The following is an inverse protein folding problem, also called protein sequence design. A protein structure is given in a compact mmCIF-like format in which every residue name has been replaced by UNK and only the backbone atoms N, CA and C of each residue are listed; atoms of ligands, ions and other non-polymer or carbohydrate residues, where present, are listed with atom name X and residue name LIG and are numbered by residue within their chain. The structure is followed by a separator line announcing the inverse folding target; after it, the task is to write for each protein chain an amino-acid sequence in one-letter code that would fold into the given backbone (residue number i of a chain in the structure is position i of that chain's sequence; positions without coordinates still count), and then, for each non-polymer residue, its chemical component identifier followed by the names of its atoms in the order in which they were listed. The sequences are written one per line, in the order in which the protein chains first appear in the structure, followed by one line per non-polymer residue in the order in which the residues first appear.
data_IF_656843381826
#
_entry.id   IF_656843381826
#
_cell.length_a   1.000
_cell.length_b   1.000
_cell.length_c   1.000
_cell.angle_alpha   90.00
_cell.angle_beta   90.00
_cell.angle_gamma   90.00
#
_symmetry.space_group_name_H-M   'P 1'
#
loop_
_entity.id
_entity.type
_entity.pdbx_description
1 polymer ?
#
# COMPACT_ATOMS: atom_id res chain seq x y z
N UNK A 1 3.90 1.83 19.72
CA UNK A 1 3.20 0.85 18.92
C UNK A 1 2.56 2.17 18.02
N UNK A 2 2.56 2.28 16.38
CA UNK A 2 1.53 3.09 16.09
C UNK A 2 0.65 1.84 14.83
N UNK A 3 -0.06 2.66 13.92
CA UNK A 3 -1.37 2.16 13.24
C UNK A 3 -0.45 2.70 11.58
N UNK A 4 -0.26 2.14 10.96
CA UNK A 4 0.22 1.95 9.39
C UNK A 4 -0.76 1.58 8.54
N UNK A 5 -1.80 2.69 7.72
CA UNK A 5 -2.21 2.53 6.77
C UNK A 5 -1.93 2.20 5.55
N UNK A 6 -2.28 1.21 4.90
CA UNK A 6 -1.51 1.14 3.60
C UNK A 6 -2.63 1.14 2.40
N UNK A 7 -3.05 2.40 1.70
CA UNK A 7 -3.65 1.99 0.63
C UNK A 7 -3.46 1.90 -0.69
N UNK A 8 -3.94 1.13 -1.17
CA UNK A 8 -4.12 0.77 -2.64
C UNK A 8 -5.19 1.31 -3.21
N UNK A 9 -4.85 2.63 -4.21
CA UNK A 9 -5.21 3.68 -5.15
C UNK A 9 -6.46 3.44 -6.25
N UNK A 10 -4.72 3.73 -6.86
CA UNK A 10 -6.07 3.71 -8.46
C UNK A 10 -5.76 2.87 -9.35
N UNK A 11 -5.93 2.63 -10.55
CA UNK A 11 -5.89 1.78 -11.47
C UNK A 11 -5.41 0.37 -12.03
N UNK A 12 -5.91 0.03 -10.07
CA UNK A 12 -5.76 -1.69 -10.06
C UNK A 12 -7.24 -2.49 -10.98
N UNK A 13 -7.25 -3.23 -11.73
CA UNK A 13 -8.41 -3.88 -12.75
C UNK A 13 -8.61 -5.43 -12.07
N UNK A 14 -8.05 -6.13 -11.02
CA UNK A 14 -8.33 -7.16 -10.29
C UNK A 14 -7.16 -8.03 -10.67
N UNK A 15 -5.51 -7.00 -10.40
CA UNK A 15 -4.43 -7.88 -9.68
C UNK A 15 -4.67 -8.38 -8.61
N UNK A 16 -3.50 -9.47 -8.54
CA UNK A 16 -3.18 -10.18 -7.48
C UNK A 16 -1.94 -9.74 -7.01
N UNK A 17 -2.23 -8.65 -5.48
CA UNK A 17 -1.43 -7.84 -4.49
C UNK A 17 -0.96 -8.89 -3.69
N UNK A 18 0.00 -8.64 -3.15
CA UNK A 18 0.46 -9.29 -1.55
C UNK A 18 1.48 -7.88 -1.30
N UNK A 19 1.42 -7.58 0.02
CA UNK A 19 1.69 -6.21 0.54
C UNK A 19 2.58 -7.01 1.86
N UNK A 20 3.70 -6.73 2.37
CA UNK A 20 4.59 -7.25 3.18
C UNK A 20 5.10 -5.89 4.04
N UNK A 21 5.07 -6.11 5.45
CA UNK A 21 5.90 -4.95 5.77
C UNK A 21 6.90 -5.72 7.09
N UNK A 22 7.83 -5.10 6.90
CA UNK A 22 9.27 -6.14 7.14
C UNK A 22 8.90 -7.40 7.01
N UNK A 23 8.88 -7.80 6.28
CA UNK A 23 8.84 -8.91 5.44
C UNK A 23 8.07 -9.98 6.03
N UNK A 24 6.54 -9.15 6.83
CA UNK A 24 5.63 -10.14 7.23
C UNK A 24 4.50 -9.84 6.17
N UNK A 25 3.78 -10.91 5.63
CA UNK A 25 2.78 -10.49 4.53
C UNK A 25 1.65 -10.18 5.33
N UNK A 26 1.05 -8.69 4.86
CA UNK A 26 -0.13 -8.34 6.05
C UNK A 26 -1.26 -8.27 4.82
N UNK A 27 -1.01 -8.26 3.62
CA UNK A 27 -2.91 -8.66 2.15
C UNK A 27 -1.72 -9.43 1.48
N UNK A 28 -2.73 -10.09 1.12
CA UNK A 28 -2.52 -11.48 0.24
C UNK A 28 -3.86 -11.59 -0.72
N UNK A 29 -4.00 -10.32 -1.29
CA UNK A 29 -5.42 -10.33 -2.15
C UNK A 29 -5.44 -10.45 -3.84
N UNK A 30 -6.07 -11.78 -4.62
CA UNK A 30 -6.06 -11.99 -5.91
C UNK A 30 -6.75 -11.49 -6.74
N UNK A 31 -7.21 -10.49 -6.43
CA UNK A 31 -8.60 -9.67 -6.65
C UNK A 31 -8.58 -8.21 -6.86
N UNK A 32 -7.47 -7.60 -6.31
CA UNK A 32 -7.65 -6.09 -5.93
C UNK A 32 -8.40 -5.63 -7.14
N UNK A 33 -9.21 -4.34 -6.93
CA UNK A 33 -9.75 -3.44 -8.18
C UNK A 33 -9.86 -2.36 -7.47
N UNK A 34 -9.89 -1.15 -8.16
CA UNK A 34 -9.76 0.34 -7.83
C UNK A 34 -11.24 0.62 -7.81
N UNK A 35 -12.33 1.07 -6.98
CA UNK A 35 -13.79 1.89 -6.80
C UNK A 35 -13.31 2.68 -7.34
N UNK A 36 -13.81 3.14 -8.68
CA UNK A 36 -13.55 4.64 -9.31
C UNK A 36 -14.07 6.14 -8.68
N UNK A 37 -15.37 5.37 -8.21
CA UNK A 37 -15.94 6.24 -7.61
C UNK A 37 -15.17 7.12 -6.14
N UNK A 38 -14.48 6.35 -5.74
CA UNK A 38 -13.54 7.05 -4.52
C UNK A 38 -11.84 7.00 -4.39
N UNK A 39 -11.77 6.31 -5.81
CA UNK A 39 -10.03 6.15 -5.78
C UNK A 39 -9.61 5.49 -4.89
N UNK A 40 -10.22 4.05 -4.58
CA UNK A 40 -9.39 3.13 -3.79
C UNK A 40 -10.00 2.38 -4.23
N UNK A 41 -8.61 0.82 -4.24
CA UNK A 41 -9.10 -0.37 -4.38
C UNK A 41 -9.23 -1.14 -3.05
N UNK A 42 -8.29 -0.96 -2.33
CA UNK A 42 -8.04 -1.73 -0.78
C UNK A 42 -7.64 -0.85 0.01
N UNK A 43 -7.75 -1.28 1.51
CA UNK A 43 -6.75 -0.24 2.60
C UNK A 43 -6.59 -1.70 3.52
N UNK A 44 -5.29 -1.20 4.34
CA UNK A 44 -5.24 -2.21 5.27
C UNK A 44 -4.57 -1.39 7.15
N UNK A 45 -4.61 -1.48 7.64
CA UNK A 45 -4.34 -1.08 9.01
C UNK A 45 -3.48 -2.10 9.61
N UNK A 46 -1.80 -1.29 9.94
CA UNK A 46 -0.83 -2.75 10.17
C UNK A 46 -0.66 -2.11 11.58
N UNK A 47 -0.71 -2.83 12.51
CA UNK A 47 0.28 -2.41 13.92
C UNK A 47 2.08 -2.47 13.55
N UNK A 48 2.45 -1.91 13.51
CA UNK A 48 4.05 -1.55 13.58
C UNK A 48 4.70 -1.10 14.68
N UNK A 49 5.94 -1.22 15.05
CA UNK A 49 6.92 -0.85 15.57
C UNK A 49 7.01 0.80 15.68
N UNK A 50 7.28 1.52 16.46
CA UNK A 50 7.99 2.80 15.88
C UNK A 50 8.98 2.74 15.76
N UNK A 51 9.30 3.73 14.74
CA UNK A 51 10.69 4.24 14.01
C UNK A 51 10.48 3.48 12.25
N UNK A 52 11.73 2.71 12.19
CA UNK A 52 12.09 2.57 10.62
C UNK A 52 10.87 1.23 10.00
N UNK A 53 10.53 1.20 9.13
CA UNK A 53 9.39 0.29 8.75
C UNK A 53 9.37 0.25 7.06
N UNK A 54 9.93 -1.00 6.74
CA UNK A 54 9.73 -1.24 5.17
C UNK A 54 8.54 -1.87 4.84
N UNK A 55 8.28 -1.08 3.76
CA UNK A 55 6.63 -1.69 3.16
C UNK A 55 7.13 -2.53 2.04
N UNK A 56 6.70 -3.51 1.73
CA UNK A 56 6.98 -4.03 0.27
C UNK A 56 5.40 -4.25 -0.43
N UNK A 57 5.60 -3.95 -1.75
CA UNK A 57 3.95 -4.10 -2.96
C UNK A 57 4.63 -5.14 -3.76
N UNK A 58 4.00 -6.31 -4.15
CA UNK A 58 3.95 -6.60 -5.45
C UNK A 58 2.89 -7.03 -6.31
N UNK A 59 2.95 -6.89 -7.45
CA UNK A 59 1.65 -7.85 -8.40
C UNK A 59 2.19 -8.82 -8.75
N UNK A 60 1.38 -9.90 -8.45
CA UNK A 60 1.76 -11.58 -9.08
C UNK A 60 1.74 -11.36 -10.80
N UNK A 61 3.22 -11.83 -10.87
CA UNK A 61 3.62 -11.68 -12.31
C UNK A 61 4.01 -10.49 -13.16
N UNK A 62 3.60 -9.43 -12.30
CA UNK A 62 4.72 -8.16 -12.44
C UNK A 62 5.25 -7.15 -11.70
N UNK A 63 5.17 -5.92 -11.45
CA UNK A 63 6.00 -5.17 -10.67
C UNK A 63 6.08 -5.42 -8.98
N UNK A 64 7.04 -4.90 -8.63
CA UNK A 64 7.30 -5.17 -7.08
C UNK A 64 7.80 -3.62 -6.52
N UNK A 65 7.63 -3.41 -5.58
CA UNK A 65 8.31 -2.40 -5.22
C UNK A 65 8.57 -1.76 -3.74
N UNK A 66 9.27 -1.22 -3.09
CA UNK A 66 9.56 -0.85 -1.97
C UNK A 66 9.40 0.35 -1.21
N UNK A 67 9.31 0.69 -0.12
CA UNK A 67 9.59 1.97 0.50
C UNK A 67 10.10 1.76 1.89
N UNK A 68 10.76 2.56 2.44
CA UNK A 68 11.44 2.16 3.59
C UNK A 68 11.08 3.83 4.12
N UNK A 69 9.96 3.89 5.66
CA UNK A 69 9.26 5.05 6.02
C UNK A 69 9.76 4.91 7.52
N UNK A 70 9.41 6.14 8.61
CA UNK A 70 9.76 6.05 9.79
C UNK A 70 8.38 6.46 10.23
N UNK A 71 7.79 5.81 11.00
CA UNK A 71 6.33 4.89 11.74
C UNK A 71 5.69 6.09 12.97
N UNK A 72 6.66 6.75 13.42
CA UNK A 72 6.32 8.02 14.09
C UNK A 72 6.47 8.96 13.15
N UNK A 73 6.63 9.37 12.38
CA UNK A 73 6.45 10.20 11.27
C UNK A 73 4.61 10.05 10.41
N UNK A 74 5.44 9.39 9.51
CA UNK A 74 4.40 8.31 8.50
C UNK A 74 3.07 7.60 9.02
N UNK A 75 2.07 8.38 8.58
CA UNK A 75 0.83 7.13 9.46
C UNK A 75 0.47 6.74 7.76
N UNK A 76 0.60 6.77 6.81
CA UNK A 76 0.23 5.59 5.63
C UNK A 76 1.18 5.64 4.55
N UNK A 77 1.16 4.54 4.13
CA UNK A 77 1.76 4.52 2.70
C UNK A 77 0.93 4.40 1.35
N UNK A 78 0.82 5.50 0.65
CA UNK A 78 0.10 5.36 -0.35
C UNK A 78 0.78 4.36 -1.87
N UNK A 79 -0.44 3.85 -2.58
CA UNK A 79 0.02 2.85 -4.04
C UNK A 79 -0.52 2.83 -4.70
N UNK A 80 0.03 3.61 -5.73
CA UNK A 80 -0.51 3.57 -7.13
C UNK A 80 -0.23 2.54 -8.10
N UNK A 81 -0.80 1.97 -9.08
CA UNK A 81 -0.51 0.92 -10.00
C UNK A 81 -0.63 1.74 -11.16
N UNK A 82 -0.01 2.03 -12.18
CA UNK A 82 0.17 2.27 -13.30
C UNK A 82 0.89 1.23 -14.21
N UNK A 83 0.03 0.85 -15.23
CA UNK A 83 0.08 -0.58 -16.44
C UNK A 83 1.86 -0.22 -17.12
N UNK A 84 1.83 0.79 -17.53
CA UNK A 84 3.18 1.12 -18.48
C UNK A 84 4.21 1.91 -17.53
N UNK A 85 3.92 2.36 -16.01
CA UNK A 85 4.80 3.02 -15.17
C UNK A 85 5.41 2.10 -14.06
N UNK A 86 4.45 1.29 -13.26
CA UNK A 86 4.41 -0.14 -12.15
C UNK A 86 4.02 0.22 -11.05
N UNK A 87 4.63 -0.27 -10.12
CA UNK A 87 4.00 0.69 -8.88
C UNK A 87 4.73 1.48 -8.71
N UNK A 88 3.99 2.79 -7.72
CA UNK A 88 4.63 3.66 -7.06
C UNK A 88 3.91 3.67 -5.52
N UNK A 89 5.21 3.59 -4.51
CA UNK A 89 4.58 3.91 -2.99
C UNK A 89 5.21 4.94 -2.78
N UNK A 90 4.42 5.80 -2.02
CA UNK A 90 4.25 6.85 -1.53
C UNK A 90 4.26 7.48 0.24
N UNK A 91 5.20 7.72 1.06
CA UNK A 91 4.76 7.75 2.23
C UNK A 91 3.83 9.05 2.74
N UNK A 92 2.72 9.05 3.28
CA UNK A 92 1.72 10.41 4.02
C UNK A 92 2.22 10.61 5.61
N UNK A 93 2.59 11.31 6.11
CA UNK A 93 2.11 12.09 7.71
C UNK A 93 0.43 11.69 7.82
N UNK A 94 -0.32 12.05 6.77
CA UNK A 94 -1.69 12.21 6.87
C UNK A 94 -2.44 11.18 6.61
N UNK A 95 -3.54 10.59 7.06
CA UNK A 95 -4.29 9.60 6.48
C UNK A 95 -4.54 10.21 5.51
N UNK A 96 -5.25 9.27 4.33
CA UNK A 96 -6.08 9.97 2.76
C UNK A 96 -7.49 10.05 3.44
N UNK A 97 -8.10 11.16 2.87
CA UNK A 97 -9.82 10.91 2.96
C UNK A 97 -10.38 10.54 1.85
N UNK A 98 -10.70 9.56 1.83
CA UNK A 98 -11.73 8.85 0.93
C UNK A 98 -13.08 9.29 1.51
N UNK A 99 -13.87 9.60 0.94
CA UNK A 99 -15.08 10.28 1.11
C UNK A 99 -16.33 9.10 0.71
#
# INVERSE_FOLDING_TARGET
MSVLRIALQDDFQGEHVVVAVDGTVVLDDPSVRTRRQIGLARSVEVPVRDGAVTVEVSVQGGPRESVEIDSTISKAVLVDFDADDGLTLRASGDLPGYL
#
